data_IF_011351339988
#
_entry.id   IF_011351339988
#
_cell.length_a   1.000
_cell.length_b   1.000
_cell.length_c   1.000
_cell.angle_alpha   90.00
_cell.angle_beta   90.00
_cell.angle_gamma   90.00
#
_symmetry.space_group_name_H-M   'P 1'
#
loop_
_entity.id
_entity.type
_entity.pdbx_description
1 polymer ?
#
# COMPACT_ATOMS: atom_id res chain seq x y z
N UNK A 1 19.03 -5.32 -7.36
CA UNK A 1 17.33 -5.17 -7.33
C UNK A 1 17.17 -6.37 -7.46
N UNK A 2 15.22 -6.18 -6.88
CA UNK A 2 14.55 -7.45 -7.10
C UNK A 2 13.14 -6.69 -7.11
N UNK A 3 12.95 -7.45 -8.48
CA UNK A 3 11.59 -7.10 -9.17
C UNK A 3 11.41 -5.55 -9.95
N UNK A 4 12.58 -4.69 -9.86
CA UNK A 4 12.99 -3.65 -10.53
C UNK A 4 12.82 -2.55 -9.75
N UNK A 5 13.07 -2.45 -8.09
CA UNK A 5 13.10 -2.24 -6.65
C UNK A 5 14.55 -2.16 -6.69
N UNK A 6 15.00 -0.84 -6.49
CA UNK A 6 16.08 -0.43 -5.73
C UNK A 6 16.59 -1.55 -4.53
N UNK A 7 17.85 -2.01 -4.31
CA UNK A 7 18.40 -2.79 -2.98
C UNK A 7 17.97 -1.63 -1.96
N UNK A 8 18.29 -0.53 -2.09
CA UNK A 8 17.71 0.39 -0.36
C UNK A 8 17.15 0.62 -0.33
N UNK A 9 15.57 0.45 -1.05
CA UNK A 9 14.15 0.23 -0.83
C UNK A 9 14.27 -0.67 0.27
N UNK A 10 14.34 -1.77 0.23
CA UNK A 10 13.64 -3.22 0.86
C UNK A 10 14.44 -3.19 2.45
N UNK A 11 13.24 -3.46 3.16
CA UNK A 11 13.39 -3.86 4.56
C UNK A 11 14.40 -4.82 4.94
N UNK A 12 14.57 -5.71 4.35
CA UNK A 12 15.60 -6.53 4.42
C UNK A 12 15.93 -7.74 5.26
N UNK A 13 15.14 -6.89 6.75
CA UNK A 13 15.41 -7.59 7.60
C UNK A 13 14.03 -8.00 8.48
N UNK A 14 13.45 -8.55 9.32
CA UNK A 14 12.66 -8.13 10.64
C UNK A 14 13.26 -7.34 11.67
N UNK A 15 14.25 -7.06 11.89
CA UNK A 15 15.09 -6.24 13.03
C UNK A 15 14.81 -4.78 12.46
N UNK A 16 13.71 -4.41 11.62
CA UNK A 16 13.26 -3.11 11.71
C UNK A 16 13.06 -2.07 13.13
N UNK A 17 13.73 -1.21 13.01
CA UNK A 17 13.62 -0.33 14.47
C UNK A 17 12.63 0.94 14.74
N UNK A 18 12.98 1.46 13.23
CA UNK A 18 12.07 2.48 13.02
C UNK A 18 10.80 2.26 12.44
N UNK A 19 9.48 2.63 12.76
CA UNK A 19 8.44 2.93 11.92
C UNK A 19 7.59 1.74 12.33
N UNK A 20 7.85 1.13 12.56
CA UNK A 20 7.63 -0.39 12.85
C UNK A 20 6.30 -0.54 13.09
N UNK A 21 5.49 0.50 13.87
CA UNK A 21 3.80 0.32 13.89
C UNK A 21 3.40 1.21 12.25
N UNK A 22 3.90 0.99 11.62
CA UNK A 22 3.34 1.95 10.18
C UNK A 22 3.88 1.32 8.86
N UNK A 23 4.75 0.04 9.10
CA UNK A 23 5.59 -0.56 7.67
C UNK A 23 4.35 -2.10 7.62
N UNK A 24 3.38 -2.28 6.54
CA UNK A 24 2.73 -2.98 6.33
C UNK A 24 3.55 -4.65 6.09
N UNK A 25 3.09 -5.72 6.91
CA UNK A 25 3.76 -6.91 6.89
C UNK A 25 2.45 -7.77 6.20
N UNK A 26 1.10 -8.00 6.40
CA UNK A 26 0.31 -8.36 5.53
C UNK A 26 -0.71 -8.01 5.78
N UNK A 27 -1.76 -7.94 4.02
CA UNK A 27 -3.17 -7.14 4.56
C UNK A 27 -3.63 -7.97 2.91
N UNK A 28 -4.97 -7.69 2.99
CA UNK A 28 -6.14 -8.12 1.76
C UNK A 28 -5.02 -7.77 0.68
N UNK A 29 -4.97 -8.67 -0.51
CA UNK A 29 -4.52 -8.39 -1.49
C UNK A 29 -5.30 -9.20 -2.29
N UNK A 30 -5.47 -8.77 -4.30
CA UNK A 30 -6.03 -9.63 -5.45
C UNK A 30 -4.59 -10.02 -6.19
N UNK A 31 -3.58 -10.23 -5.88
CA UNK A 31 -2.58 -10.77 -6.58
C UNK A 31 -1.51 -11.00 -5.27
N UNK A 32 -0.17 -11.92 -5.36
CA UNK A 32 0.50 -12.31 -4.58
C UNK A 32 1.14 -11.39 -3.79
N UNK A 33 0.92 -9.89 -3.68
CA UNK A 33 2.00 -8.63 -3.40
C UNK A 33 1.94 -7.57 -4.18
N UNK A 34 3.04 -6.88 -4.06
CA UNK A 34 3.36 -5.40 -4.47
C UNK A 34 4.22 -5.08 -3.86
N UNK A 35 4.87 -3.75 -4.63
CA UNK A 35 5.49 -3.35 -3.49
C UNK A 35 5.43 -1.28 -4.08
N UNK A 36 4.11 -1.00 -3.71
CA UNK A 36 3.64 0.45 -4.26
C UNK A 36 5.10 1.49 -3.65
N UNK A 37 4.67 2.14 -4.73
CA UNK A 37 6.00 3.82 -4.85
C UNK A 37 5.50 4.90 -5.58
N UNK A 38 5.29 5.55 -4.61
CA UNK A 38 5.14 6.85 -4.47
C UNK A 38 5.77 7.40 -5.66
N UNK A 39 7.01 7.32 -5.98
CA UNK A 39 7.53 7.86 -6.92
C UNK A 39 7.35 7.18 -8.44
N UNK A 40 6.55 5.73 -8.53
CA UNK A 40 6.09 6.06 -9.56
C UNK A 40 4.27 5.86 -10.30
N UNK A 41 4.71 6.94 -11.07
CA UNK A 41 3.04 7.23 -11.28
C UNK A 41 1.69 5.91 -11.69
N UNK A 42 2.67 4.57 -12.08
CA UNK A 42 2.35 3.37 -12.69
C UNK A 42 1.88 3.02 -11.57
N UNK A 43 3.06 2.22 -11.13
CA UNK A 43 2.47 1.72 -9.19
C UNK A 43 1.57 2.67 -8.75
N UNK A 44 1.57 3.74 -8.20
CA UNK A 44 1.20 4.36 -7.39
C UNK A 44 -0.33 4.53 -7.65
N UNK A 45 -1.12 3.98 -9.21
CA UNK A 45 -2.47 4.62 -9.70
C UNK A 45 -3.86 4.03 -8.94
N UNK A 46 -4.71 4.64 -8.36
CA UNK A 46 -5.68 4.18 -8.07
C UNK A 46 -6.93 3.46 -8.88
N UNK A 47 -7.64 2.00 -8.13
CA UNK A 47 -8.39 1.57 -9.14
C UNK A 47 -9.48 2.35 -9.49
N UNK A 48 -9.68 2.20 -10.77
CA UNK A 48 -11.34 2.85 -11.12
C UNK A 48 -12.62 2.72 -10.21
N UNK A 49 -12.57 0.88 -10.30
CA UNK A 49 -14.23 0.11 -9.52
C UNK A 49 -12.93 -0.25 -8.86
N UNK A 50 -14.08 -0.86 -8.13
CA UNK A 50 -13.79 -2.17 -7.03
C UNK A 50 -13.23 -3.60 -7.62
N UNK A 51 -12.08 -4.34 -7.25
CA UNK A 51 -12.01 -4.96 -8.14
C UNK A 51 -10.96 -5.19 -9.71
N UNK A 52 -10.98 -3.78 -9.69
CA UNK A 52 -10.13 -3.86 -10.89
C UNK A 52 -8.84 -4.49 -11.37
N UNK A 53 -8.55 -5.39 -12.00
CA UNK A 53 -7.16 -5.67 -12.19
C UNK A 53 -6.50 -5.05 -13.68
N UNK A 54 -5.26 -4.27 -13.48
CA UNK A 54 -4.69 -3.79 -14.37
C UNK A 54 -2.89 -3.88 -15.36
N UNK A 55 -2.80 -5.58 -14.56
CA UNK A 55 -1.99 -6.09 -14.87
C UNK A 55 -1.10 -5.63 -13.73
N UNK A 56 0.48 -6.85 -13.51
CA UNK A 56 1.46 -6.56 -12.40
C UNK A 56 2.35 -5.39 -11.89
N UNK A 57 1.78 -4.83 -12.36
CA UNK A 57 2.81 -3.04 -12.48
C UNK A 57 1.98 -2.43 -11.58
N UNK A 58 0.67 -2.43 -11.25
CA UNK A 58 -0.29 -1.68 -10.97
C UNK A 58 -0.41 -1.90 -9.19
N UNK A 59 1.14 -1.84 -8.88
CA UNK A 59 1.22 -2.55 -7.02
C UNK A 59 0.72 -2.03 -6.24
N UNK A 60 -0.19 -0.97 -6.04
CA UNK A 60 -0.86 -0.22 -5.00
C UNK A 60 -2.58 -0.35 -5.26
N UNK A 61 -2.84 -1.03 -6.74
CA UNK A 61 -4.33 -0.94 -6.75
C UNK A 61 -4.30 -2.74 -6.24
N UNK A 62 -3.59 -3.31 -6.44
CA UNK A 62 -3.37 -4.79 -5.82
C UNK A 62 -3.54 -5.09 -4.24
N UNK A 63 -3.68 -3.99 -3.62
CA UNK A 63 -4.51 -3.54 -2.13
C UNK A 63 -5.39 -2.99 -1.67
N UNK A 64 -6.21 -2.68 -2.91
CA UNK A 64 -7.18 -1.47 -2.62
C UNK A 64 -8.60 -1.92 -3.47
N UNK A 65 -8.66 -2.85 -2.25
CA UNK A 65 -10.19 -3.77 -2.56
C UNK A 65 -11.24 -4.13 -1.38
N UNK A 66 -12.09 -3.29 -2.03
CA UNK A 66 -13.15 -3.48 -0.52
C UNK A 66 -13.89 -4.29 -0.73
N UNK A 67 -13.66 -5.72 0.14
CA UNK A 67 -13.85 -6.90 0.93
C UNK A 67 -14.56 -6.32 1.89
N UNK A 68 -14.28 -5.71 3.28
CA UNK A 68 -14.76 -5.63 3.95
C UNK A 68 -15.30 -4.28 4.55
N UNK A 69 -16.15 -3.92 3.42
CA UNK A 69 -16.99 -2.72 3.38
C UNK A 69 -15.73 -1.21 3.57
N UNK A 70 -15.59 -0.69 4.28
CA UNK A 70 -14.78 0.73 3.56
C UNK A 70 -13.34 0.38 4.15
N UNK A 71 -12.47 -0.33 4.80
CA UNK A 71 -11.14 -0.58 5.13
C UNK A 71 -10.11 -1.52 4.64
N UNK A 72 -9.05 -1.91 5.21
CA UNK A 72 -8.43 -3.30 5.07
C UNK A 72 -8.38 -3.56 6.35
N UNK A 73 -7.92 -5.05 6.73
CA UNK A 73 -6.87 -4.92 8.12
C UNK A 73 -5.60 -5.76 7.27
N UNK A 74 -4.53 -4.86 8.34
CA UNK A 74 -2.88 -4.70 8.09
C UNK A 74 -2.63 -5.33 8.90
N UNK A 75 -1.61 -6.09 9.50
CA UNK A 75 -0.50 -6.72 10.14
C UNK A 75 0.45 -5.55 10.10
N UNK A 76 1.04 -4.99 10.99
CA UNK A 76 2.23 -4.53 11.04
C UNK A 76 3.70 -4.63 11.51
N UNK A 77 4.46 -4.56 11.24
CA UNK A 77 6.24 -4.91 11.89
C UNK A 77 6.08 -5.06 13.54
N UNK A 78 5.64 -4.17 14.22
CA UNK A 78 5.32 -4.24 15.65
C UNK A 78 4.19 -5.27 15.92
N UNK A 79 3.57 -6.56 15.59
CA UNK A 79 2.76 -7.69 15.45
C UNK A 79 1.49 -6.69 15.49
N UNK A 80 1.24 -5.81 15.71
CA UNK A 80 -0.23 -5.65 15.69
C UNK A 80 -0.97 -5.62 14.75
N UNK A 81 -2.33 -5.67 14.45
CA UNK A 81 -3.69 -5.89 13.77
C UNK A 81 -4.57 -5.17 13.80
N UNK A 82 -4.48 -3.65 12.84
CA UNK A 82 -5.69 -2.40 12.81
C UNK A 82 -5.81 -2.40 11.52
N UNK A 83 -7.25 -1.97 11.26
CA UNK A 83 -8.21 -1.77 10.29
C UNK A 83 -7.77 -0.04 10.21
N UNK A 84 -7.42 -0.60 8.72
CA UNK A 84 -7.71 1.12 7.93
C UNK A 84 -9.41 1.66 8.02
N UNK A 85 -9.44 3.39 8.15
CA UNK A 85 -10.31 3.49 8.15
C UNK A 85 -11.23 3.76 6.60
N UNK A 86 -10.20 4.02 5.39
CA UNK A 86 -10.62 3.55 4.10
C UNK A 86 -9.64 2.99 2.89
N UNK A 87 -9.93 2.59 2.17
CA UNK A 87 -9.38 2.04 1.30
C UNK A 87 -8.02 3.10 1.11
N UNK A 88 -8.55 4.11 0.74
CA UNK A 88 -7.39 5.69 0.40
C UNK A 88 -5.78 5.37 1.41
N UNK A 89 -6.19 4.59 2.50
CA UNK A 89 -4.65 4.97 3.73
C UNK A 89 -4.00 3.63 3.21
N UNK A 90 -4.10 2.51 2.24
CA UNK A 90 -3.32 2.31 1.10
C UNK A 90 -2.04 3.16 0.60
N UNK A 91 -2.02 4.04 0.39
CA UNK A 91 -1.26 5.75 -0.20
C UNK A 91 -0.03 6.16 0.63
N UNK A 92 -1.18 5.97 2.54
CA UNK A 92 0.02 6.72 3.82
C UNK A 92 0.85 5.47 4.18
N UNK A 93 0.91 4.30 3.97
CA UNK A 93 1.26 3.19 4.85
C UNK A 93 2.92 3.28 3.96
N UNK A 94 3.72 2.81 5.07
CA UNK A 94 5.29 2.64 4.88
C UNK A 94 5.98 1.70 4.03
N UNK A 95 5.26 1.24 2.68
CA UNK A 95 5.86 0.83 1.64
C UNK A 95 7.31 0.07 1.65
N UNK A 96 8.01 1.00 1.90
CA UNK A 96 9.79 0.73 1.44
C UNK A 96 10.37 2.02 2.19
N UNK A 97 12.02 1.73 2.71
CA UNK A 97 12.18 2.69 3.41
C UNK A 97 12.44 4.14 3.40
N UNK A 98 12.16 4.07 1.89
CA UNK A 98 12.14 5.82 1.31
C UNK A 98 10.87 6.37 0.72
N UNK A 99 9.78 5.13 0.90
CA UNK A 99 8.25 6.08 0.75
C UNK A 99 8.09 7.04 2.05
N UNK A 100 7.61 7.92 1.11
CA UNK A 100 6.63 9.52 1.66
C UNK A 100 5.93 9.32 1.57
N UNK A 101 5.22 8.86 2.98
CA UNK A 101 4.18 9.06 3.58
C UNK A 101 3.01 10.13 3.48
N UNK A 102 3.31 11.20 3.55
CA UNK A 102 2.92 12.57 3.54
C UNK A 102 2.37 13.31 2.40
N UNK A 103 0.74 13.82 2.26
CA UNK A 103 1.30 14.50 0.92
C UNK A 103 0.44 14.40 -0.15
N UNK A 104 1.12 12.83 -0.67
CA UNK A 104 0.09 12.19 -1.95
C UNK A 104 -1.55 12.01 -1.31
N UNK A 105 -1.48 11.83 -0.34
CA UNK A 105 -3.21 11.54 -0.48
C UNK A 105 -4.31 12.22 -0.84
N UNK A 106 -3.11 13.73 -0.34
CA UNK A 106 -4.09 15.26 -0.60
C UNK A 106 -3.78 15.89 -1.82
N UNK A 107 -3.16 15.19 -2.92
CA UNK A 107 -2.95 15.51 -4.35
C UNK A 107 -3.48 14.92 -5.18
N UNK A 108 -3.62 13.40 -4.39
CA UNK A 108 -4.12 12.71 -6.00
C UNK A 108 -5.92 12.35 -5.78
N UNK A 109 -6.78 12.17 -6.93
CA UNK A 109 -8.26 12.19 -7.19
C UNK A 109 -8.19 10.89 -6.87
N UNK A 110 -8.90 10.15 -5.60
CA UNK A 110 -9.21 9.09 -5.85
C UNK A 110 -10.89 8.58 -6.26
N UNK A 111 -11.30 7.98 -6.86
CA UNK A 111 -13.01 7.61 -6.82
C UNK A 111 -13.70 6.89 -5.69
N UNK A 112 -14.89 8.04 -5.30
CA UNK A 112 -15.53 8.15 -4.56
C UNK A 112 -15.60 6.95 -3.34
N UNK A 113 -15.34 5.66 -4.11
CA UNK A 113 -16.05 4.33 -3.66
C UNK A 113 -14.81 3.99 -2.74
N UNK A 114 -13.40 4.53 -2.67
CA UNK A 114 -12.64 4.56 -1.63
C UNK A 114 -12.65 4.27 -0.31
N UNK A 115 -13.26 6.03 -0.11
CA UNK A 115 -14.13 5.75 1.13
C UNK A 115 -13.79 8.01 0.93
N UNK A 116 -14.32 8.28 2.10
CA UNK A 116 -14.01 9.82 2.08
C UNK A 116 -12.37 9.94 2.94
#
# INVERSE_FOLDING_TARGET
DIQGRSKKDHWGSFDVTDSVSEIPLFLDAMWRGGGPDHRNGVKDQAPAFNGQWAGYGQETMHFSIGRHGNGSNVLYFDHSVRSTRSIKQMWTLKWHRSYQRHGFERTKKFPAWLGN
#
